data_IF_658232991288
#
_entry.id   IF_658232991288
#
_cell.length_a   1.000
_cell.length_b   1.000
_cell.length_c   1.000
_cell.angle_alpha   90.00
_cell.angle_beta   90.00
_cell.angle_gamma   90.00
#
_symmetry.space_group_name_H-M   'P 1'
#
loop_
_entity.id
_entity.type
_entity.pdbx_description
1 polymer ?
#
# COMPACT_ATOMS: atom_id res chain seq x y z
N UNK A 1 -9.56 -4.67 -1.78
CA UNK A 1 -8.85 -4.98 -3.05
C UNK A 1 -7.39 -4.68 -2.77
N UNK A 2 -6.34 -5.23 -2.18
CA UNK A 2 -5.16 -5.17 -1.92
C UNK A 2 -4.27 -4.51 -2.31
N UNK A 3 -3.69 -3.28 -1.91
CA UNK A 3 -2.40 -2.62 -3.09
C UNK A 3 -1.20 -3.32 -2.04
N UNK A 4 -0.26 -4.16 -3.14
CA UNK A 4 0.47 -5.24 -2.80
C UNK A 4 1.76 -4.63 -3.25
N UNK A 5 2.37 -3.90 -3.08
CA UNK A 5 3.50 -3.54 -3.10
C UNK A 5 4.77 -3.95 -1.74
N UNK A 6 6.15 -4.57 -2.91
CA UNK A 6 6.47 -5.22 -2.17
C UNK A 6 8.11 -4.84 -2.85
N UNK A 7 9.61 -4.37 -2.03
CA UNK A 7 10.61 -4.32 -2.70
C UNK A 7 11.29 -5.53 -2.18
N UNK A 8 11.88 -6.04 -3.41
CA UNK A 8 12.42 -7.00 -3.34
C UNK A 8 14.09 -7.09 -3.59
N UNK A 9 14.74 -7.72 -2.83
CA UNK A 9 16.24 -7.96 -2.56
C UNK A 9 16.73 -8.94 -2.86
N UNK A 10 17.91 -9.44 -3.33
CA UNK A 10 18.59 -11.06 -3.28
C UNK A 10 19.75 -10.96 -2.11
N UNK A 11 20.29 -12.01 -0.95
CA UNK A 11 20.76 -12.22 -0.45
C UNK A 11 21.64 -13.96 -0.39
N UNK A 12 22.93 -13.90 -0.34
CA UNK A 12 23.66 -15.50 -0.25
C UNK A 12 23.20 -15.54 1.10
N UNK A 13 22.49 -16.71 1.04
CA UNK A 13 22.59 -17.04 2.58
C UNK A 13 23.23 -18.78 2.52
N UNK A 14 23.84 -19.06 3.14
CA UNK A 14 24.73 -20.49 3.22
C UNK A 14 25.21 -20.68 1.64
N UNK A 15 25.41 -19.71 0.77
CA UNK A 15 25.53 -20.15 -0.47
C UNK A 15 24.71 -19.97 -1.83
N UNK A 16 23.42 -20.26 -0.93
CA UNK A 16 22.40 -20.29 -1.77
C UNK A 16 21.77 -18.43 -2.36
N UNK A 17 21.27 -17.98 -3.38
CA UNK A 17 20.72 -16.94 -3.50
C UNK A 17 19.10 -16.95 -2.91
N UNK A 18 19.14 -16.66 -1.86
CA UNK A 18 17.48 -16.10 -1.12
C UNK A 18 17.02 -14.83 -2.15
N UNK A 19 15.78 -14.68 -2.54
CA UNK A 19 15.00 -13.66 -2.68
C UNK A 19 14.27 -12.87 -1.12
N UNK A 20 14.57 -11.65 -0.43
CA UNK A 20 14.05 -11.57 0.43
C UNK A 20 13.58 -9.94 0.35
N UNK A 21 12.08 -9.24 1.08
CA UNK A 21 11.92 -8.06 0.81
C UNK A 21 12.33 -7.55 2.15
N UNK A 22 12.15 -6.30 1.59
CA UNK A 22 13.29 -4.91 2.33
C UNK A 22 12.16 -4.45 2.96
N UNK A 23 10.88 -3.87 2.12
CA UNK A 23 9.65 -2.86 2.60
C UNK A 23 8.48 -3.81 1.93
N UNK A 24 7.64 -3.80 2.13
CA UNK A 24 6.01 -4.16 2.29
C UNK A 24 4.53 -3.73 2.25
N UNK A 25 3.83 -3.16 1.55
CA UNK A 25 2.92 -2.26 1.91
C UNK A 25 1.68 -3.88 1.77
N UNK A 26 0.48 -4.20 2.25
CA UNK A 26 -0.17 -4.99 2.31
C UNK A 26 -1.69 -3.54 3.03
N UNK A 27 -2.95 -4.67 2.56
CA UNK A 27 -4.23 -4.09 2.97
C UNK A 27 -4.35 -5.24 3.84
N UNK A 28 -4.21 -6.46 4.17
CA UNK A 28 -4.53 -7.42 4.98
C UNK A 28 -4.47 -7.68 6.44
N UNK A 29 -5.50 -7.75 7.45
CA UNK A 29 -5.82 -7.46 8.93
C UNK A 29 -4.64 -8.91 9.12
N UNK A 30 -3.75 -8.78 10.46
CA UNK A 30 -3.77 -10.24 10.69
C UNK A 30 -2.34 -10.63 9.95
N UNK A 31 -1.46 -9.77 8.68
CA UNK A 31 -0.76 -10.41 7.76
C UNK A 31 0.77 -9.52 8.49
N UNK A 32 0.43 -8.77 9.24
CA UNK A 32 1.92 -8.02 10.04
C UNK A 32 2.99 -9.22 10.71
N UNK A 33 2.41 -10.23 11.37
CA UNK A 33 2.69 -11.02 12.32
C UNK A 33 3.31 -11.85 11.54
N UNK A 34 2.81 -12.53 10.57
CA UNK A 34 3.47 -13.24 9.70
C UNK A 34 4.31 -12.91 8.85
N UNK A 35 4.30 -11.47 8.74
CA UNK A 35 5.72 -10.95 8.15
C UNK A 35 6.75 -11.10 8.79
N UNK A 36 6.37 -10.14 9.92
CA UNK A 36 7.47 -10.26 11.07
C UNK A 36 8.27 -11.47 11.10
N UNK A 37 7.55 -12.28 11.39
CA UNK A 37 7.92 -13.89 11.61
C UNK A 37 8.94 -14.16 11.02
N UNK A 38 8.17 -14.21 9.05
CA UNK A 38 9.30 -15.23 8.32
C UNK A 38 10.25 -13.71 7.65
N UNK A 39 10.17 -12.49 7.73
CA UNK A 39 11.18 -11.54 7.44
C UNK A 39 11.55 -10.81 8.64
N UNK A 40 12.02 -10.74 9.35
CA UNK A 40 12.09 -9.98 10.69
C UNK A 40 12.68 -9.07 10.29
N UNK A 41 13.59 -8.55 9.36
CA UNK A 41 14.15 -7.38 9.10
C UNK A 41 13.47 -6.45 8.13
N UNK A 42 11.84 -6.84 7.68
CA UNK A 42 11.21 -6.13 6.07
C UNK A 42 10.36 -5.02 7.26
N UNK A 43 10.42 -3.83 6.67
CA UNK A 43 9.56 -2.74 7.24
C UNK A 43 8.03 -3.15 6.89
N UNK A 44 7.06 -3.32 7.45
CA UNK A 44 5.63 -3.47 7.00
C UNK A 44 4.91 -2.25 7.15
N UNK A 45 4.49 -1.68 6.30
CA UNK A 45 3.49 -0.60 6.31
C UNK A 45 1.91 -0.96 5.54
N UNK A 46 0.82 -0.32 6.50
CA UNK A 46 -0.38 -0.93 5.96
C UNK A 46 -0.50 0.00 4.76
N UNK A 47 -1.73 -0.67 3.53
CA UNK A 47 -1.69 0.40 2.36
C UNK A 47 -2.57 1.85 2.75
N UNK A 48 -1.84 2.65 2.47
CA UNK A 48 -2.66 3.74 2.98
C UNK A 48 -4.06 4.37 1.89
N UNK A 49 -4.13 3.93 0.99
CA UNK A 49 -5.31 3.76 0.31
C UNK A 49 -6.59 2.53 0.91
N UNK A 50 -6.19 1.61 1.41
CA UNK A 50 -7.19 0.42 2.35
C UNK A 50 -7.35 1.66 3.59
N UNK A 51 -6.15 2.40 4.11
CA UNK A 51 -6.47 2.82 5.52
C UNK A 51 -7.91 3.72 5.47
N UNK A 52 -7.47 4.82 4.34
CA UNK A 52 -8.77 5.71 3.80
C UNK A 52 -9.71 5.33 3.19
N UNK A 53 -10.08 3.99 2.44
CA UNK A 53 -11.30 3.74 2.15
C UNK A 53 -12.01 3.23 3.00
N UNK A 54 -11.43 2.39 4.33
CA UNK A 54 -12.09 1.56 5.28
C UNK A 54 -12.12 3.17 6.35
N UNK A 55 -11.95 3.75 6.25
CA UNK A 55 -12.68 4.86 7.55
C UNK A 55 -13.70 5.74 6.14
N UNK A 56 -13.25 6.16 5.21
CA UNK A 56 -14.64 6.73 4.70
C UNK A 56 -15.96 5.57 4.39
N UNK A 57 -15.77 4.51 4.43
CA UNK A 57 -17.13 3.86 4.98
C UNK A 57 -17.98 4.06 6.34
N UNK A 58 -17.00 4.66 7.21
CA UNK A 58 -18.53 5.39 8.34
C UNK A 58 -18.97 7.01 8.15
N UNK A 59 -18.80 7.02 7.03
CA UNK A 59 -18.67 8.85 6.39
C UNK A 59 -19.95 8.45 5.56
N UNK A 60 -20.38 9.85 5.78
CA UNK A 60 -21.67 10.10 5.11
C UNK A 60 -21.46 10.87 3.74
N UNK A 61 -21.85 10.50 2.59
CA UNK A 61 -21.55 11.21 1.38
C UNK A 61 -21.44 12.53 1.14
N UNK A 62 -22.13 13.41 2.11
CA UNK A 62 -21.88 15.04 1.91
C UNK A 62 -20.53 14.84 2.37
N UNK A 63 -19.86 14.82 3.45
CA UNK A 63 -19.06 14.81 4.10
C UNK A 63 -17.65 14.21 3.44
N UNK A 64 -17.83 12.93 2.53
CA UNK A 64 -16.67 12.26 2.46
C UNK A 64 -15.43 13.26 1.62
N UNK A 65 -15.93 14.09 0.79
CA UNK A 65 -14.50 14.81 0.39
C UNK A 65 -13.99 15.71 1.09
N UNK A 66 -14.02 15.94 2.04
CA UNK A 66 -13.67 17.22 3.29
C UNK A 66 -12.44 16.31 4.47
N UNK A 67 -13.82 15.07 4.92
CA UNK A 67 -12.94 14.07 5.27
C UNK A 67 -11.85 13.59 4.43
N UNK A 68 -12.34 13.05 3.24
CA UNK A 68 -10.71 12.48 2.76
C UNK A 68 -9.96 13.52 2.40
N UNK A 69 -10.04 15.10 2.82
CA UNK A 69 -8.95 16.11 2.30
C UNK A 69 -8.54 16.18 3.44
N UNK A 70 -9.01 16.00 4.81
CA UNK A 70 -8.11 15.98 6.26
C UNK A 70 -7.61 14.92 6.06
N UNK A 71 -7.58 13.85 5.87
CA UNK A 71 -7.34 12.53 6.10
C UNK A 71 -5.85 12.71 5.19
N UNK A 72 -5.63 13.16 3.73
CA UNK A 72 -4.83 13.55 2.69
C UNK A 72 -3.76 14.52 3.97
N UNK A 73 -3.75 15.01 5.10
CA UNK A 73 -3.08 15.64 5.68
C UNK A 73 -2.06 14.88 6.06
N UNK A 74 -2.48 13.93 7.00
CA UNK A 74 -2.25 12.85 7.94
C UNK A 74 -0.75 12.42 7.17
N UNK A 75 -0.93 11.96 5.73
CA UNK A 75 0.23 10.89 5.04
C UNK A 75 1.02 11.97 4.70
N UNK A 76 0.72 13.29 4.23
CA UNK A 76 1.39 13.58 3.38
C UNK A 76 2.03 14.91 4.02
N UNK A 77 2.28 14.82 5.35
CA UNK A 77 3.08 15.75 6.58
C UNK A 77 4.47 15.45 6.32
N UNK A 78 5.22 16.47 5.94
CA UNK A 78 6.72 16.03 6.35
C UNK A 78 7.55 15.37 6.90
N UNK A 79 7.04 15.10 8.69
CA UNK A 79 7.49 14.28 9.51
C UNK A 79 6.41 13.32 10.35
N UNK A 80 6.24 12.44 10.98
CA UNK A 80 5.87 11.04 11.61
C UNK A 80 5.48 12.37 12.77
N UNK A 81 6.00 13.32 13.56
CA UNK A 81 5.37 14.07 14.42
C UNK A 81 4.49 15.13 13.66
N UNK A 82 4.82 15.43 13.03
CA UNK A 82 3.58 16.47 12.06
C UNK A 82 2.82 15.81 11.61
N UNK A 83 3.09 14.31 11.38
CA UNK A 83 1.42 13.38 10.69
C UNK A 83 0.76 12.95 12.49
N UNK A 84 1.55 12.85 13.02
CA UNK A 84 0.79 12.57 14.22
C UNK A 84 -0.32 13.93 14.53
N UNK A 85 0.43 15.48 14.76
CA UNK A 85 -0.45 16.26 15.12
C UNK A 85 -1.35 16.78 14.17
N UNK A 86 -1.13 16.42 12.84
CA UNK A 86 -2.51 15.69 11.83
C UNK A 86 -3.92 15.44 12.22
N UNK A 87 -3.55 13.79 12.74
CA UNK A 87 -4.21 12.59 12.87
C UNK A 87 -4.88 13.33 13.98
N UNK A 88 -4.48 14.16 15.27
CA UNK A 88 -5.06 14.21 16.39
C UNK A 88 -5.92 15.06 15.84
N UNK A 89 -5.55 16.15 15.25
CA UNK A 89 -6.32 17.34 14.68
C UNK A 89 -7.76 16.77 13.38
N UNK A 90 -7.70 15.94 12.74
CA UNK A 90 -8.79 14.89 12.55
C UNK A 90 -9.38 14.21 13.27
N UNK A 91 -8.67 13.77 14.26
CA UNK A 91 -9.63 13.26 15.27
C UNK A 91 -10.79 14.12 16.22
N UNK A 92 -10.28 15.06 16.38
CA UNK A 92 -11.18 16.38 17.24
C UNK A 92 -12.24 16.43 16.52
N UNK A 93 -11.57 17.19 15.27
CA UNK A 93 -13.14 17.49 14.53
C UNK A 93 -13.83 16.10 13.72
N UNK A 94 -13.47 15.46 13.99
CA UNK A 94 -14.88 14.48 13.22
C UNK A 94 -15.12 13.16 14.57
N UNK A 95 -14.72 12.95 15.34
CA UNK A 95 -15.18 12.17 16.35
C UNK A 95 -16.80 12.22 17.14
N UNK A 96 -16.84 13.40 17.36
CA UNK A 96 -18.34 13.92 17.65
C UNK A 96 -19.35 13.08 16.80
N UNK A 97 -19.15 13.40 15.11
CA UNK A 97 -20.20 13.54 14.26
C UNK A 97 -19.76 11.90 13.84
N UNK A 98 -18.77 11.32 13.73
CA UNK A 98 -18.18 9.95 13.24
C UNK A 98 -18.17 9.33 14.42
N UNK A 99 -18.20 9.19 15.36
CA UNK A 99 -17.64 8.11 16.24
C UNK A 99 -16.59 6.71 15.38
N UNK A 100 -15.27 6.12 16.51
CA UNK A 100 -14.95 5.31 15.57
C UNK A 100 -14.19 5.22 14.12
N UNK A 101 -14.86 6.50 13.58
CA UNK A 101 -14.08 6.60 12.13
C UNK A 101 -12.42 6.85 11.96
N UNK A 102 -11.75 7.28 13.41
CA UNK A 102 -10.52 7.57 13.41
C UNK A 102 -9.63 5.89 14.13
N UNK A 103 -10.27 5.54 14.72
CA UNK A 103 -10.15 4.79 15.62
C UNK A 103 -9.47 3.64 15.22
N UNK A 104 -8.81 3.63 14.19
CA UNK A 104 -8.15 2.62 13.29
C UNK A 104 -6.86 3.38 13.40
N UNK A 105 -6.91 4.57 13.15
CA UNK A 105 -5.67 5.46 12.36
C UNK A 105 -4.90 5.28 14.01
N UNK A 106 -6.00 5.45 15.32
CA UNK A 106 -5.16 5.70 16.40
C UNK A 106 -4.62 3.86 17.01
N UNK A 107 -5.08 3.39 16.82
CA UNK A 107 -4.64 1.80 17.38
C UNK A 107 -3.47 1.20 16.28
N UNK A 108 -3.36 1.40 15.22
CA UNK A 108 -2.33 1.01 14.30
C UNK A 108 -1.26 1.75 13.53
N UNK A 109 -1.11 3.17 14.29
CA UNK A 109 -0.72 4.07 13.72
C UNK A 109 1.25 3.47 13.56
N UNK A 110 1.69 2.62 14.45
CA UNK A 110 2.82 1.94 14.10
C UNK A 110 2.71 1.49 12.74
N UNK A 111 1.78 1.01 11.72
CA UNK A 111 1.72 0.64 10.28
C UNK A 111 1.52 1.51 9.61
N UNK A 112 1.50 2.79 9.97
CA UNK A 112 0.98 4.07 9.01
C UNK A 112 3.14 4.80 9.35
N UNK A 113 3.24 4.65 10.10
CA UNK A 113 4.89 5.44 10.58
C UNK A 113 5.63 5.29 9.46
N UNK A 114 5.91 3.70 8.90
CA UNK A 114 7.07 3.56 8.18
C UNK A 114 6.79 4.48 6.30
N UNK A 115 5.93 5.20 6.20
CA UNK A 115 5.56 5.96 5.23
C UNK A 115 6.19 7.10 5.48
N UNK A 116 6.79 7.95 6.63
CA UNK A 116 7.26 8.87 6.43
C UNK A 116 8.69 8.95 6.52
N UNK A 117 9.32 7.56 6.30
CA UNK A 117 10.83 7.34 6.05
C UNK A 117 10.98 7.70 4.69
N UNK A 118 10.08 7.70 3.62
CA UNK A 118 10.31 8.36 2.10
C UNK A 118 10.49 9.33 2.03
N UNK A 119 10.62 10.37 1.07
CA UNK A 119 10.71 12.16 0.33
C UNK A 119 9.37 11.95 -0.04
N UNK A 120 8.58 12.38 -0.21
CA UNK A 120 7.22 12.89 -0.77
C UNK A 120 7.11 12.52 -1.96
N UNK A 121 8.37 12.27 -2.99
CA UNK A 121 8.24 11.78 -4.54
C UNK A 121 7.99 10.28 -4.37
N UNK A 122 9.22 9.73 -3.58
CA UNK A 122 8.95 8.16 -3.10
C UNK A 122 7.54 7.94 -2.36
N UNK A 123 6.70 8.54 -1.62
CA UNK A 123 5.87 8.16 -1.16
C UNK A 123 4.71 8.37 -1.72
N UNK A 124 4.47 9.36 -2.79
CA UNK A 124 3.71 9.77 -4.43
C UNK A 124 3.91 7.93 -5.08
N UNK A 125 4.82 7.69 -5.19
CA UNK A 125 5.05 6.26 -6.13
C UNK A 125 4.45 5.04 -4.75
N UNK A 126 4.57 4.76 -3.64
CA UNK A 126 4.29 4.05 -2.97
C UNK A 126 2.39 3.93 -2.80
N UNK A 127 1.97 5.06 -2.72
CA UNK A 127 0.68 5.19 -2.44
C UNK A 127 -0.30 5.35 -3.92
N UNK A 128 0.59 5.55 -4.66
CA UNK A 128 -0.19 5.87 -5.92
C UNK A 128 -0.75 4.28 -6.14
N UNK A 129 -1.98 4.25 -6.40
CA UNK A 129 -3.21 3.16 -7.03
C UNK A 129 -3.06 2.96 -7.75
N UNK A 130 -2.63 3.67 -9.16
CA UNK A 130 -3.60 3.71 -10.97
C UNK A 130 -2.78 2.48 -11.24
N UNK A 131 -1.99 1.83 -11.10
CA UNK A 131 -1.06 0.36 -11.58
C UNK A 131 -2.37 -0.91 -10.82
N UNK A 132 -2.40 -1.11 -9.21
CA UNK A 132 -3.23 -1.25 -8.79
C UNK A 132 -4.82 -1.89 -9.12
N UNK A 133 -5.30 -0.32 -9.47
CA UNK A 133 -6.44 -0.14 -9.69
C UNK A 133 -6.67 -0.67 -11.16
N UNK A 134 -6.16 -0.01 -11.81
CA UNK A 134 -5.86 -0.54 -13.40
C UNK A 134 -6.34 -1.98 -13.63
N UNK A 135 -5.25 -2.90 -12.90
CA UNK A 135 -5.60 -4.06 -12.80
C UNK A 135 -6.69 -5.21 -12.17
N UNK A 136 -6.78 -4.09 -10.89
CA UNK A 136 -8.26 -4.64 -10.64
C UNK A 136 -9.34 -4.60 -11.48
N UNK A 137 -9.27 -3.53 -12.27
CA UNK A 137 -10.17 -2.87 -13.44
C UNK A 137 -10.80 -3.89 -14.41
N UNK A 138 -9.38 -4.41 -14.11
CA UNK A 138 -9.44 -5.16 -15.68
C UNK A 138 -10.20 -6.92 -14.85
N UNK A 139 -9.41 -7.29 -13.61
CA UNK A 139 -10.26 -8.55 -12.78
C UNK A 139 -11.69 -8.33 -12.88
N UNK A 140 -12.40 -6.86 -12.83
CA UNK A 140 -13.77 -6.65 -12.40
C UNK A 140 -14.37 -6.77 -13.84
N UNK A 141 -13.83 -6.17 -14.39
CA UNK A 141 -14.19 -6.88 -16.02
C UNK A 141 -14.87 -8.12 -15.96
N UNK A 142 -13.58 -9.02 -16.40
CA UNK A 142 -13.98 -10.23 -16.49
C UNK A 142 -14.80 -11.24 -15.69
N UNK A 143 -14.90 -10.69 -13.75
CA UNK A 143 -15.81 -11.04 -13.00
C UNK A 143 -17.45 -10.59 -14.15
N UNK A 144 -17.61 -9.69 -14.28
CA UNK A 144 -19.02 -8.68 -15.11
C UNK A 144 -19.33 -9.65 -16.54
N UNK A 145 -18.43 -10.31 -17.01
CA UNK A 145 -18.52 -11.35 -18.02
C UNK A 145 -18.32 -12.84 -17.93
N UNK A 146 -18.19 -12.69 -16.43
CA UNK A 146 -18.47 -14.45 -16.29
C UNK A 146 -18.52 -14.62 -15.00
N UNK A 147 -19.67 -14.95 -14.40
CA UNK A 147 -19.97 -14.56 -13.41
C UNK A 147 -19.64 -15.91 -12.18
N UNK A 148 -19.59 -17.29 -12.88
CA UNK A 148 -19.45 -18.37 -12.59
C UNK A 148 -17.98 -18.96 -13.15
N UNK A 149 -17.26 -19.90 -12.67
CA UNK A 149 -16.05 -20.34 -13.23
C UNK A 149 -16.10 -21.75 -12.57
N UNK A 150 -15.87 -22.66 -13.91
CA UNK A 150 -16.09 -24.28 -13.72
C UNK A 150 -15.54 -24.92 -12.88
N UNK A 151 -13.81 -24.85 -12.64
CA UNK A 151 -12.85 -24.91 -11.46
C UNK A 151 -12.04 -23.82 -11.27
N UNK A 152 -11.47 -24.15 -9.74
CA UNK A 152 -10.15 -23.17 -9.41
C UNK A 152 -9.32 -23.02 -11.11
N UNK A 153 -9.03 -24.20 -11.31
CA UNK A 153 -8.04 -23.76 -12.47
C UNK A 153 -8.14 -23.25 -13.67
N UNK A 154 -9.85 -23.10 -13.86
CA UNK A 154 -10.52 -21.92 -15.17
C UNK A 154 -10.35 -20.60 -14.66
N UNK A 155 -10.74 -20.66 -13.36
CA UNK A 155 -10.10 -19.28 -12.87
C UNK A 155 -9.01 -18.81 -13.06
N UNK A 156 -7.85 -19.52 -12.41
CA UNK A 156 -6.76 -18.83 -11.85
C UNK A 156 -5.83 -19.03 -13.55
N UNK A 157 -6.59 -19.62 -14.76
CA UNK A 157 -6.01 -18.92 -16.09
C UNK A 157 -6.71 -18.10 -16.88
N UNK A 158 -8.10 -17.44 -16.32
CA UNK A 158 -8.58 -16.56 -16.53
C UNK A 158 -8.23 -15.36 -16.25
N UNK A 159 -7.90 -15.38 -14.93
CA UNK A 159 -7.02 -14.62 -13.81
C UNK A 159 -5.73 -14.11 -14.38
N UNK A 160 -4.38 -14.97 -15.15
CA UNK A 160 -3.14 -15.17 -15.79
C UNK A 160 -3.46 -14.61 -16.94
N UNK A 161 -4.59 -14.96 -17.98
CA UNK A 161 -4.62 -13.93 -19.20
C UNK A 161 -4.77 -12.70 -19.19
N UNK A 162 -5.53 -12.30 -18.52
CA UNK A 162 -6.09 -10.90 -17.91
C UNK A 162 -4.71 -10.37 -17.50
N UNK A 163 -3.96 -10.81 -16.70
CA UNK A 163 -2.91 -10.34 -15.84
C UNK A 163 -1.84 -10.04 -17.37
N UNK A 164 -1.49 -11.55 -18.23
CA UNK A 164 -0.66 -11.16 -19.17
C UNK A 164 -0.87 -9.91 -20.24
N UNK A 165 -2.67 -9.92 -20.43
CA UNK A 165 -3.09 -8.85 -21.50
C UNK A 165 -2.45 -7.84 -20.86
N UNK A 166 -2.79 -7.22 -19.83
CA UNK A 166 -2.31 -6.20 -18.66
C UNK A 166 -0.81 -5.70 -18.63
N UNK A 167 -0.01 -6.46 -18.37
CA UNK A 167 1.11 -6.10 -18.62
C UNK A 167 1.71 -6.06 -19.58
N UNK A 168 1.02 -5.93 -20.97
CA UNK A 168 1.68 -5.74 -22.18
C UNK A 168 1.61 -4.07 -22.32
N UNK A 169 1.07 -3.61 -21.71
CA UNK A 169 0.81 -2.29 -21.45
C UNK A 169 2.40 -1.31 -20.87
N UNK A 170 2.70 -2.51 -19.51
CA UNK A 170 3.27 -2.00 -18.72
C UNK A 170 5.11 -1.31 -19.43
N UNK A 171 5.01 -0.78 -20.78
CA UNK A 171 6.24 -0.19 -21.37
C UNK A 171 6.79 0.69 -20.54
N UNK A 172 5.89 1.98 -19.74
CA UNK A 172 6.52 3.13 -19.21
C UNK A 172 7.74 2.80 -18.16
N UNK A 173 8.41 3.41 -17.64
CA UNK A 173 9.01 3.36 -16.50
C UNK A 173 8.38 4.01 -15.53
N UNK A 174 8.51 4.02 -14.35
CA UNK A 174 8.03 4.99 -12.99
C UNK A 174 9.00 6.03 -13.21
N UNK A 175 7.85 7.21 -13.39
CA UNK A 175 8.58 8.09 -12.99
C UNK A 175 9.55 8.43 -11.75
N UNK A 176 10.54 9.07 -12.40
CA UNK A 176 11.84 9.46 -11.06
C UNK A 176 12.10 8.41 -10.39
N UNK A 177 11.76 7.37 -11.25
CA UNK A 177 12.19 5.89 -10.45
C UNK A 177 14.04 6.23 -9.60
N UNK A 178 14.77 6.55 -10.68
CA UNK A 178 16.09 7.18 -10.36
C UNK A 178 16.63 7.55 -8.92
N UNK A 179 15.71 8.69 -8.87
CA UNK A 179 15.39 9.55 -7.49
C UNK A 179 14.96 8.42 -6.32
N UNK A 180 13.72 7.48 -6.19
CA UNK A 180 13.10 7.04 -5.67
C UNK A 180 14.23 5.44 -5.40
N UNK A 181 14.60 5.27 -6.26
CA UNK A 181 15.69 4.16 -6.11
C UNK A 181 16.80 4.46 -5.36
N UNK A 182 17.37 5.72 -5.28
CA UNK A 182 18.70 6.22 -4.89
C UNK A 182 18.63 6.08 -3.10
N UNK A 183 17.29 6.77 -2.80
CA UNK A 183 16.70 7.11 -1.77
C UNK A 183 16.00 5.38 -0.77
N UNK A 184 16.00 5.05 -1.46
CA UNK A 184 15.82 3.15 -1.19
C UNK A 184 16.90 2.65 -0.55
N UNK A 185 18.38 3.08 -1.31
CA UNK A 185 19.60 2.26 -1.37
C UNK A 185 20.33 3.22 -0.31
N UNK A 186 19.77 4.15 -0.10
CA UNK A 186 20.52 5.02 1.27
C UNK A 186 19.46 4.18 2.66
N UNK A 187 18.09 4.16 2.35
CA UNK A 187 17.74 3.92 3.77
C UNK A 187 17.54 1.98 3.71
N UNK A 188 18.06 1.29 2.99
CA UNK A 188 17.83 -0.39 3.05
C UNK A 188 19.12 -0.12 2.83
N UNK A 189 20.55 0.21 2.96
CA UNK A 189 22.00 -0.21 2.70
C UNK A 189 22.47 -1.33 3.11
N UNK A 190 23.32 -1.92 2.02
CA UNK A 190 23.46 -3.53 1.98
C UNK A 190 22.31 -4.63 1.86
N UNK A 191 21.04 -3.94 1.19
CA UNK A 191 19.81 -4.78 0.65
C UNK A 191 19.57 -4.66 -0.85
N UNK A 192 19.66 -3.92 -0.90
CA UNK A 192 19.36 -3.68 -2.75
C UNK A 192 20.87 -4.03 -3.37
N UNK A 193 20.91 -4.42 -4.58
CA UNK A 193 21.52 -4.39 -5.43
C UNK A 193 22.36 -3.30 -5.84
N UNK A 194 23.76 -2.90 -6.07
CA UNK A 194 24.12 -1.84 -7.29
C UNK A 194 24.17 -1.92 -8.56
#
# INVERSE_FOLDING_TARGET
MPAFGAIHYSVRDNGVIVKKAAYVILGLTGIKEAISAAFPKTDYQRCMVHMVRNTLKYVASKDMKSFAADLKTIYNAASEDEGQKARDRVVEKWSSKYPNSMKRWIENWDVVVPIFKFSKDVRKIIYTTNAIESLNSSYRKLNRQRSVFPSDQALLKALYLATFEATKKWTQPIHNWGQAYGEMCIMYEGRLPD
#
